data_IF_888507047623
#
_entry.id   IF_888507047623
#
_cell.length_a   1.000
_cell.length_b   1.000
_cell.length_c   1.000
_cell.angle_alpha   90.00
_cell.angle_beta   90.00
_cell.angle_gamma   90.00
#
_symmetry.space_group_name_H-M   'P 1'
#
loop_
_entity.id
_entity.type
_entity.pdbx_description
1 polymer ?
#
# COMPACT_ATOMS: atom_id res chain seq x y z
N UNK A 1 -24.79 62.83 -33.93
CA UNK A 1 -23.36 61.93 -34.94
C UNK A 1 -23.76 60.92 -34.29
N UNK A 2 -23.69 59.45 -34.97
CA UNK A 2 -23.58 58.16 -34.06
C UNK A 2 -21.96 57.93 -34.11
N UNK A 3 -21.46 57.43 -32.77
CA UNK A 3 -20.24 56.82 -32.62
C UNK A 3 -20.63 55.72 -31.55
N UNK A 4 -21.64 54.26 -32.01
CA UNK A 4 -20.74 52.89 -31.83
C UNK A 4 -19.82 52.68 -30.62
N UNK A 5 -20.61 51.65 -30.12
CA UNK A 5 -19.92 50.56 -29.18
C UNK A 5 -18.43 50.35 -28.95
N UNK A 6 -17.73 50.39 -27.82
CA UNK A 6 -17.02 49.13 -27.59
C UNK A 6 -17.26 49.05 -25.95
N UNK A 7 -17.72 47.57 -25.98
CA UNK A 7 -17.95 46.69 -25.00
C UNK A 7 -16.58 45.74 -24.41
N UNK A 8 -16.39 46.40 -23.17
CA UNK A 8 -15.28 45.65 -22.62
C UNK A 8 -16.17 44.55 -21.35
N UNK A 9 -16.24 43.60 -21.83
CA UNK A 9 -16.57 42.42 -20.74
C UNK A 9 -15.00 42.01 -21.03
N UNK A 10 -14.51 42.35 -19.58
CA UNK A 10 -13.55 41.73 -18.83
C UNK A 10 -13.74 39.97 -18.52
N UNK A 11 -13.68 39.30 -19.60
CA UNK A 11 -13.40 37.73 -19.59
C UNK A 11 -12.58 37.33 -18.14
N UNK A 12 -12.36 37.38 -16.81
CA UNK A 12 -11.53 37.09 -16.36
C UNK A 12 -11.06 35.47 -16.83
N UNK A 13 -10.40 35.02 -17.62
CA UNK A 13 -10.02 33.31 -18.02
C UNK A 13 -8.80 33.42 -16.84
N UNK A 14 -9.49 32.86 -15.85
CA UNK A 14 -8.67 31.84 -15.14
C UNK A 14 -8.24 30.73 -15.72
N UNK A 15 -6.56 31.12 -16.04
CA UNK A 15 -5.73 30.41 -17.14
C UNK A 15 -5.62 29.31 -16.40
N UNK A 16 -6.34 27.81 -17.20
CA UNK A 16 -5.85 26.35 -16.07
C UNK A 16 -4.50 26.15 -16.42
N UNK A 17 -3.63 26.54 -17.10
CA UNK A 17 -2.67 26.33 -16.91
C UNK A 17 -1.59 26.95 -15.42
N UNK A 18 -2.12 25.82 -14.66
CA UNK A 18 -0.86 25.13 -14.21
C UNK A 18 -1.46 23.86 -12.80
N UNK A 19 -2.49 23.39 -13.33
CA UNK A 19 -2.74 21.65 -12.67
C UNK A 19 -1.53 21.11 -13.74
N UNK A 20 -0.19 20.93 -13.26
CA UNK A 20 0.72 20.12 -13.41
C UNK A 20 0.32 19.03 -13.21
N UNK A 21 0.07 17.68 -14.30
CA UNK A 21 -0.26 16.68 -14.37
C UNK A 21 1.01 16.01 -13.02
N UNK A 22 0.71 15.64 -11.87
CA UNK A 22 1.51 14.99 -11.12
C UNK A 22 2.32 13.68 -11.78
N UNK A 23 3.27 14.04 -12.37
CA UNK A 23 3.90 12.53 -12.89
C UNK A 23 3.93 11.85 -11.52
N UNK A 24 2.64 10.89 -11.07
CA UNK A 24 2.72 9.76 -10.27
C UNK A 24 4.59 8.56 -10.30
N UNK A 25 4.61 8.56 -9.07
CA UNK A 25 6.24 7.60 -9.02
C UNK A 25 6.11 6.29 -9.69
N UNK A 26 6.86 5.84 -10.56
CA UNK A 26 7.17 4.33 -11.18
C UNK A 26 6.78 3.37 -10.38
N UNK A 27 7.47 3.67 -8.95
CA UNK A 27 7.76 2.24 -7.49
C UNK A 27 7.14 3.41 -6.47
N UNK A 28 7.66 2.50 -5.34
CA UNK A 28 7.31 2.73 -3.70
C UNK A 28 7.55 4.25 -3.36
N UNK A 29 7.35 5.03 -3.01
CA UNK A 29 7.26 6.58 -2.49
C UNK A 29 7.79 6.35 -1.33
N UNK A 30 8.77 7.13 -0.98
CA UNK A 30 9.09 7.30 0.40
C UNK A 30 8.13 7.97 1.53
N UNK A 31 8.24 7.20 2.94
CA UNK A 31 7.68 8.21 3.95
C UNK A 31 7.96 9.21 4.09
N UNK A 32 7.01 10.19 4.59
CA UNK A 32 6.90 11.57 5.13
C UNK A 32 6.44 11.71 6.41
N UNK A 33 5.82 10.97 6.75
CA UNK A 33 4.89 11.20 7.97
C UNK A 33 5.61 9.89 9.38
N UNK A 34 5.13 10.50 10.37
CA UNK A 34 5.72 9.42 11.53
C UNK A 34 4.93 8.21 11.86
N UNK A 35 3.49 8.11 11.34
CA UNK A 35 2.72 6.78 11.55
C UNK A 35 2.37 5.87 10.35
N UNK A 36 2.76 4.54 10.65
CA UNK A 36 2.31 3.28 9.37
C UNK A 36 1.34 2.19 10.33
N UNK A 37 0.38 2.22 9.39
CA UNK A 37 -0.15 0.77 10.01
C UNK A 37 0.26 -0.67 9.48
N UNK A 38 0.47 -1.31 10.10
CA UNK A 38 0.46 -2.84 9.51
C UNK A 38 -0.32 -3.26 9.88
N UNK A 39 -0.40 -4.28 9.19
CA UNK A 39 -1.41 -5.66 9.80
C UNK A 39 -0.69 -7.25 8.76
N UNK A 40 -1.47 -8.10 9.52
CA UNK A 40 -1.52 -9.11 8.52
C UNK A 40 -2.72 -10.05 8.80
N UNK A 41 -2.47 -10.05 7.08
CA UNK A 41 -4.32 -9.98 6.71
C UNK A 41 -4.96 -11.77 6.22
N UNK A 42 -5.84 -12.36 6.06
CA UNK A 42 -5.67 -13.40 5.39
C UNK A 42 -7.56 -13.34 4.56
N UNK A 43 -7.64 -14.50 3.85
CA UNK A 43 -8.87 -14.85 3.38
C UNK A 43 -9.69 -15.40 4.54
N UNK A 44 -10.95 -14.83 4.44
CA UNK A 44 -11.90 -15.49 5.62
C UNK A 44 -12.09 -16.83 5.83
N UNK A 45 -11.68 -17.76 4.45
CA UNK A 45 -11.60 -19.18 4.27
C UNK A 45 -10.64 -19.87 4.73
N UNK A 46 -9.38 -18.92 5.05
CA UNK A 46 -8.15 -19.39 5.40
C UNK A 46 -7.97 -19.65 7.16
N UNK A 47 -8.59 -18.71 7.86
CA UNK A 47 -8.59 -18.61 9.03
C UNK A 47 -8.93 -19.43 10.13
N UNK A 48 -10.16 -20.68 9.63
CA UNK A 48 -10.03 -22.14 10.56
C UNK A 48 -8.17 -22.89 10.85
N UNK A 49 -7.80 -22.61 9.36
CA UNK A 49 -6.64 -23.97 9.40
C UNK A 49 -5.52 -22.96 10.07
N UNK A 50 -4.95 -21.60 10.08
CA UNK A 50 -4.15 -21.12 9.91
C UNK A 50 -3.98 -20.37 11.51
N UNK A 51 -5.60 -20.03 11.53
CA UNK A 51 -5.78 -19.04 12.99
C UNK A 51 -6.52 -19.64 13.93
N UNK A 52 -7.06 -20.77 14.14
CA UNK A 52 -7.70 -21.30 15.12
C UNK A 52 -8.46 -21.07 16.19
N UNK A 53 -7.47 -20.15 17.08
CA UNK A 53 -8.08 -19.49 17.88
C UNK A 53 -8.50 -17.96 17.69
N UNK A 54 -8.76 -17.48 16.26
CA UNK A 54 -9.25 -16.19 16.65
C UNK A 54 -10.74 -16.18 16.68
N UNK A 55 -11.32 -15.32 17.01
CA UNK A 55 -13.03 -14.82 16.86
C UNK A 55 -13.00 -14.20 15.92
N UNK A 56 -13.84 -15.06 14.87
CA UNK A 56 -14.01 -14.43 13.48
C UNK A 56 -15.56 -13.53 13.07
N UNK A 57 -16.23 -13.62 14.42
CA UNK A 57 -17.56 -12.57 14.25
C UNK A 57 -16.77 -11.21 14.65
N UNK A 58 -15.98 -10.84 14.86
CA UNK A 58 -15.32 -9.61 15.44
C UNK A 58 -14.11 -9.20 14.65
N UNK A 59 -13.86 -9.72 13.31
CA UNK A 59 -12.41 -9.38 12.87
C UNK A 59 -12.88 -8.33 12.20
N UNK A 60 -12.17 -7.53 12.21
CA UNK A 60 -12.61 -6.20 10.78
C UNK A 60 -11.80 -6.65 10.04
N UNK A 61 -12.32 -5.93 8.45
CA UNK A 61 -11.25 -6.45 7.40
C UNK A 61 -11.01 -4.88 6.35
N UNK A 62 -9.69 -5.22 5.91
CA UNK A 62 -9.13 -4.04 5.43
C UNK A 62 -8.65 -4.63 3.62
N UNK A 63 -9.51 -3.82 2.67
CA UNK A 63 -9.90 -4.03 1.46
C UNK A 63 -10.16 -5.64 1.10
N UNK A 64 -11.46 -5.83 1.94
CA UNK A 64 -11.81 -7.20 1.98
C UNK A 64 -11.46 -8.38 2.17
N UNK A 65 -10.40 -8.24 3.14
CA UNK A 65 -9.46 -9.22 3.89
C UNK A 65 -9.57 -9.26 5.76
N UNK A 66 -9.66 -10.12 5.88
CA UNK A 66 -9.87 -10.28 7.48
C UNK A 66 -8.44 -9.75 8.49
N UNK A 67 -8.63 -9.15 9.28
CA UNK A 67 -7.53 -8.80 9.88
C UNK A 67 -6.81 -9.48 10.82
N UNK A 68 -5.94 -10.12 10.67
CA UNK A 68 -5.71 -11.62 11.80
C UNK A 68 -5.07 -10.72 13.12
N UNK A 69 -4.36 -9.62 12.68
CA UNK A 69 -3.06 -8.74 13.59
C UNK A 69 -3.18 -7.15 13.18
N UNK A 70 -3.38 -6.26 13.91
CA UNK A 70 -2.75 -5.05 13.31
C UNK A 70 -2.14 -4.26 14.23
N UNK A 71 -0.94 -3.28 13.87
CA UNK A 71 -0.15 -2.32 14.72
C UNK A 71 0.00 -1.32 14.08
N UNK A 72 -0.34 -0.11 14.86
CA UNK A 72 0.25 1.37 14.52
C UNK A 72 1.69 1.43 14.89
N UNK A 73 2.30 1.58 14.15
CA UNK A 73 4.18 1.97 14.43
C UNK A 73 4.10 3.71 14.22
N UNK A 74 4.60 4.10 14.93
CA UNK A 74 5.14 5.62 15.42
C UNK A 74 6.68 6.05 15.22
N UNK A 75 7.39 4.81 15.15
CA UNK A 75 8.86 5.16 14.95
C UNK A 75 9.15 4.99 13.54
N UNK A 76 9.50 6.24 13.76
CA UNK A 76 9.65 7.15 12.06
C UNK A 76 11.08 5.94 11.74
N UNK A 77 12.10 5.40 12.24
CA UNK A 77 13.08 4.65 11.65
C UNK A 77 12.19 3.20 11.44
N UNK A 78 11.51 2.62 11.85
CA UNK A 78 10.71 1.68 12.14
C UNK A 78 9.73 1.38 10.60
N UNK A 79 9.39 3.27 10.25
CA UNK A 79 8.77 3.25 8.90
C UNK A 79 9.61 2.99 7.81
N UNK A 80 10.61 3.60 7.88
CA UNK A 80 11.67 3.88 7.10
C UNK A 80 12.63 2.58 6.67
N UNK A 81 12.42 2.04 7.84
CA UNK A 81 13.05 0.39 7.58
C UNK A 81 12.36 -0.62 6.97
N UNK A 82 10.39 -0.69 7.29
CA UNK A 82 9.84 -1.16 6.56
C UNK A 82 9.90 -0.17 4.59
N UNK A 83 9.45 0.69 4.83
CA UNK A 83 9.84 1.45 3.05
C UNK A 83 10.78 0.62 2.46
N UNK A 84 12.01 0.88 3.23
CA UNK A 84 13.11 0.20 2.57
C UNK A 84 12.82 -1.48 1.90
N UNK A 85 12.85 -2.18 2.87
CA UNK A 85 12.14 -3.63 3.13
C UNK A 85 11.09 -3.48 2.06
N UNK A 86 10.37 -2.88 1.81
CA UNK A 86 9.27 -2.83 0.83
C UNK A 86 9.51 -2.70 -0.80
N UNK A 87 10.51 -1.55 -1.09
CA UNK A 87 11.50 -1.43 -2.25
C UNK A 87 12.12 -2.25 -2.38
N UNK A 88 13.37 -3.12 -1.87
CA UNK A 88 13.79 -3.83 -2.06
C UNK A 88 12.77 -5.16 -2.66
N UNK A 89 11.92 -5.43 -2.09
CA UNK A 89 10.98 -6.40 -2.17
C UNK A 89 10.38 -6.46 -3.70
N UNK A 90 9.60 -5.37 -4.05
CA UNK A 90 8.97 -5.29 -5.17
C UNK A 90 9.72 -4.44 -6.21
N UNK A 91 9.77 -5.13 -7.33
CA UNK A 91 10.87 -5.53 -8.72
C UNK A 91 9.89 -5.34 -9.84
N UNK A 92 9.99 -4.75 -10.85
CA UNK A 92 8.86 -4.59 -11.94
C UNK A 92 9.11 -5.44 -12.91
N UNK A 93 8.11 -5.54 -13.28
CA UNK A 93 7.72 -7.27 -13.88
C UNK A 93 7.83 -8.27 -13.26
N UNK A 94 7.07 -9.43 -14.13
CA UNK A 94 7.18 -10.71 -13.54
C UNK A 94 5.47 -11.04 -14.07
N UNK A 95 5.59 -12.32 -14.35
CA UNK A 95 4.00 -13.19 -14.56
C UNK A 95 2.81 -12.78 -13.91
N UNK A 96 1.70 -12.21 -14.18
CA UNK A 96 0.39 -11.95 -14.08
C UNK A 96 -0.22 -13.56 -13.40
N UNK A 97 0.30 -13.84 -12.17
CA UNK A 97 -1.08 -14.87 -11.83
C UNK A 97 -2.59 -14.61 -11.77
N UNK A 98 -3.33 -15.32 -11.45
CA UNK A 98 -4.62 -15.06 -11.79
C UNK A 98 -5.67 -14.82 -10.23
N UNK A 99 -4.40 -15.26 -9.37
CA UNK A 99 -4.79 -15.28 -7.48
C UNK A 99 -4.30 -13.97 -7.02
N UNK A 100 -5.18 -13.21 -6.08
CA UNK A 100 -4.11 -12.55 -5.27
C UNK A 100 -5.05 -12.55 -3.78
N UNK A 101 -4.32 -13.54 -2.91
CA UNK A 101 -4.64 -13.61 -1.63
C UNK A 101 -3.42 -13.36 -0.22
N UNK A 102 -3.28 -11.56 -0.22
CA UNK A 102 -2.65 -10.91 0.59
C UNK A 102 -2.43 -11.70 2.25
N UNK A 103 -1.19 -11.25 2.74
CA UNK A 103 -0.48 -11.95 3.92
C UNK A 103 -0.29 -10.57 4.46
N UNK A 104 0.26 -10.00 3.64
CA UNK A 104 0.69 -8.52 5.02
C UNK A 104 -0.16 -7.24 4.39
N UNK A 105 -0.36 -6.60 4.70
CA UNK A 105 -1.12 -5.01 4.72
C UNK A 105 -0.22 -4.14 5.43
N UNK A 106 0.40 -2.90 4.38
CA UNK A 106 0.86 -1.78 5.23
C UNK A 106 0.56 -0.46 4.22
N UNK A 107 -0.07 1.03 5.32
CA UNK A 107 -0.25 1.78 5.15
C UNK A 107 0.59 3.12 5.51
N UNK A 108 0.84 3.63 5.27
CA UNK A 108 1.86 4.84 5.32
C UNK A 108 1.35 6.48 4.74
N UNK A 109 2.33 7.47 4.94
CA UNK A 109 1.84 8.92 4.16
C UNK A 109 3.16 8.99 3.26
N UNK A 110 2.94 9.05 1.94
CA UNK A 110 3.72 9.73 1.29
C UNK A 110 3.72 11.41 0.81
N UNK A 111 4.28 11.87 -0.06
CA UNK A 111 4.28 12.88 -0.50
C UNK A 111 3.18 13.15 -1.38
N UNK A 112 2.75 12.17 -1.68
CA UNK A 112 1.30 11.82 -3.21
C UNK A 112 -0.10 11.76 -2.46
N UNK A 113 0.03 11.26 -0.89
CA UNK A 113 -1.09 10.59 0.03
C UNK A 113 -0.64 9.20 0.78
N UNK A 114 -1.83 8.77 1.20
CA UNK A 114 -1.34 7.78 1.49
C UNK A 114 -1.16 6.60 0.73
N UNK A 115 -0.12 5.85 0.76
CA UNK A 115 0.43 4.92 0.25
C UNK A 115 -0.47 3.27 1.31
N UNK A 116 -1.26 2.75 0.23
CA UNK A 116 -1.13 1.46 0.80
C UNK A 116 -0.66 0.19 -0.07
N UNK A 117 -0.05 -1.31 0.62
CA UNK A 117 0.48 -1.82 0.23
C UNK A 117 -0.15 -3.61 0.63
N UNK A 118 -0.63 -4.29 -0.34
CA UNK A 118 -0.72 -5.34 -0.28
C UNK A 118 0.13 -6.52 -0.73
N UNK A 119 0.81 -7.46 0.44
CA UNK A 119 1.94 -8.19 -0.32
C UNK A 119 1.43 -9.66 -0.26
N UNK A 120 1.13 -10.10 -0.90
CA UNK A 120 1.07 -11.60 -1.58
C UNK A 120 2.31 -12.61 -2.26
N UNK A 121 2.74 -13.27 -0.85
CA UNK A 121 3.84 -14.14 -1.49
C UNK A 121 3.80 -15.39 -2.22
N UNK A 122 2.71 -15.87 -1.94
CA UNK A 122 1.90 -16.89 -2.80
C UNK A 122 1.87 -16.87 -4.31
N UNK A 123 1.09 -14.97 -4.63
CA UNK A 123 1.20 -14.82 -6.04
C UNK A 123 2.78 -13.77 -6.08
N UNK A 124 3.27 -14.01 -5.47
CA UNK A 124 4.59 -13.35 -5.96
C UNK A 124 4.30 -11.76 -5.88
N UNK A 125 3.62 -11.18 -5.25
CA UNK A 125 2.95 -9.95 -5.70
C UNK A 125 2.78 -8.54 -4.80
N UNK A 126 3.42 -7.56 -4.85
CA UNK A 126 2.38 -6.42 -4.25
C UNK A 126 1.29 -5.31 -4.68
N UNK A 127 0.51 -5.22 -4.74
CA UNK A 127 -0.63 -3.71 -5.06
C UNK A 127 -0.36 -3.08 -4.35
N UNK A 128 0.19 -1.57 -4.42
CA UNK A 128 0.12 -0.36 -4.45
C UNK A 128 -0.94 0.17 -5.27
N UNK A 129 -1.48 0.75 -3.94
CA UNK A 129 -2.55 2.21 -4.23
C UNK A 129 -2.39 3.34 -3.45
N UNK A 130 -2.11 4.58 -4.17
CA UNK A 130 -1.99 5.48 -3.61
C UNK A 130 -2.58 6.93 -4.38
N UNK A 131 -4.09 6.99 -3.39
CA UNK A 131 -4.56 7.89 -3.99
C UNK A 131 -5.56 8.29 -5.05
N UNK A 132 -5.91 6.90 -5.68
CA UNK A 132 -6.72 6.36 -6.58
C UNK A 132 -6.17 5.92 -7.48
N UNK A 133 -4.47 6.11 -7.71
CA UNK A 133 -3.93 4.71 -8.48
C UNK A 133 -3.37 3.61 -7.80
N UNK A 134 -3.92 2.86 -8.96
CA UNK A 134 -3.43 1.12 -8.09
C UNK A 134 -2.57 0.58 -9.18
N UNK A 135 -1.26 0.15 -8.92
CA UNK A 135 -0.31 -0.16 -9.43
C UNK A 135 0.09 -1.74 -8.94
N UNK A 136 0.44 -3.05 -9.61
CA UNK A 136 0.78 -4.16 -9.38
C UNK A 136 1.91 -4.11 -9.63
N UNK A 137 3.06 -4.38 -8.50
CA UNK A 137 4.41 -4.89 -8.71
C UNK A 137 4.96 -6.79 -8.12
N UNK A 138 5.96 -6.57 -8.73
CA UNK A 138 6.40 -8.74 -8.52
C UNK A 138 7.13 -8.49 -7.33
N UNK A 139 6.77 -9.41 -6.74
CA UNK A 139 7.65 -10.01 -5.25
C UNK A 139 9.37 -10.88 -5.96
N UNK A 140 10.58 -10.41 -5.24
CA UNK A 140 11.71 -11.21 -5.12
C UNK A 140 11.88 -12.34 -3.68
N UNK A 141 11.74 -13.65 -3.77
CA UNK A 141 11.50 -14.74 -2.89
C UNK A 141 12.50 -13.71 -1.67
N UNK A 142 13.54 -13.03 -2.14
CA UNK A 142 14.80 -12.75 -0.71
C UNK A 142 13.95 -11.21 0.03
N UNK A 143 12.94 -10.73 -0.52
CA UNK A 143 12.24 -9.65 0.14
C UNK A 143 11.33 -9.94 0.90
N UNK A 144 10.45 -11.22 1.00
CA UNK A 144 9.70 -11.92 1.51
C UNK A 144 10.02 -12.33 2.79
N UNK A 145 11.06 -13.03 3.25
CA UNK A 145 11.64 -13.24 4.30
C UNK A 145 12.39 -11.66 5.39
N UNK A 146 12.87 -10.74 4.70
CA UNK A 146 12.75 -9.96 5.30
C UNK A 146 12.17 -8.97 5.89
N UNK A 147 10.62 -9.16 5.27
CA UNK A 147 9.38 -8.98 5.49
C UNK A 147 8.87 -9.19 6.84
N UNK A 148 8.95 -10.23 6.93
CA UNK A 148 8.68 -11.50 7.89
C UNK A 148 9.25 -11.37 9.53
N UNK A 149 10.50 -11.05 8.96
CA UNK A 149 11.52 -10.78 9.97
C UNK A 149 11.24 -9.31 10.80
N UNK A 150 11.00 -8.55 9.73
CA UNK A 150 10.16 -6.75 10.06
C UNK A 150 9.21 -7.20 11.07
N UNK A 151 7.92 -8.25 10.73
CA UNK A 151 6.53 -8.27 11.17
C UNK A 151 6.88 -8.40 12.78
N UNK A 152 7.64 -9.74 12.60
CA UNK A 152 7.84 -10.80 13.82
C UNK A 152 8.95 -9.48 14.57
N UNK A 153 9.74 -9.12 14.24
CA UNK A 153 10.40 -7.55 15.07
C UNK A 153 9.30 -6.72 16.33
N UNK A 154 8.57 -6.38 15.04
CA UNK A 154 7.96 -5.70 15.54
C UNK A 154 6.36 -6.03 16.47
N UNK A 155 6.34 -7.39 16.67
CA UNK A 155 5.40 -8.39 17.26
C UNK A 155 4.03 -8.51 16.58
N UNK A 156 4.02 -8.92 14.85
CA UNK A 156 3.07 -9.06 14.38
C UNK A 156 2.65 -10.13 14.37
N UNK A 157 2.25 -11.10 14.01
CA UNK A 157 2.00 -12.48 13.70
C UNK A 157 2.59 -12.53 12.36
N UNK A 158 3.12 -13.17 11.83
CA UNK A 158 3.27 -13.85 10.58
C UNK A 158 2.77 -15.25 10.14
N UNK A 159 2.19 -15.76 8.89
CA UNK A 159 1.50 -16.52 8.67
C UNK A 159 2.75 -17.54 8.22
N UNK A 160 1.82 -18.66 8.93
CA UNK A 160 3.02 -19.77 9.37
C UNK A 160 3.49 -20.60 7.89
N UNK A 161 3.05 -20.54 7.06
CA UNK A 161 3.53 -20.88 5.42
C UNK A 161 4.85 -20.05 4.77
N UNK A 162 4.60 -18.98 5.77
CA UNK A 162 6.56 -18.59 5.07
C UNK A 162 7.58 -18.45 6.14
N UNK A 163 7.34 -19.01 7.64
CA UNK A 163 8.04 -19.27 8.73
C UNK A 163 9.64 -20.56 8.18
N UNK A 164 9.51 -20.87 6.77
CA UNK A 164 10.34 -22.03 6.57
C UNK A 164 11.31 -21.97 5.28
N UNK A 165 12.40 -21.35 5.24
CA UNK A 165 13.66 -21.69 4.66
C UNK A 165 15.38 -20.88 5.02
#
# INVERSE_FOLDING_TARGET
MKYLIHTLVVVVALSLDSLKAVELPRGIPDAVDGNMLVATIADRHELKDNYPKLNRSELEEIDGYSVVQKKSISDFVLIVEAVKIIKELAVEGGPLGMCFSPRHYLSYMSEYGEVRLEVCFECSRVRIDMGGWGKTLSVNKSGARKLNEFYEKIGVVVPKMYQKN
#
